data_IF_000197447495
#
_entry.id   IF_000197447495
#
_cell.length_a   1.000
_cell.length_b   1.000
_cell.length_c   1.000
_cell.angle_alpha   90.00
_cell.angle_beta   90.00
_cell.angle_gamma   90.00
#
_symmetry.space_group_name_H-M   'P 1'
#
loop_
_entity.id
_entity.type
_entity.pdbx_description
1 polymer ?
#
# COMPACT_ATOMS: atom_id res chain seq x y z
N UNK A 1 37.48 -5.90 39.44
CA UNK A 1 35.85 -5.85 39.63
C UNK A 1 35.52 -6.36 38.65
N UNK A 2 35.09 -7.82 38.99
CA UNK A 2 34.67 -8.60 37.69
C UNK A 2 33.09 -8.30 37.46
N UNK A 3 33.17 -8.23 35.88
CA UNK A 3 31.30 -7.90 35.27
C UNK A 3 30.74 -8.68 35.99
N UNK A 4 29.40 -8.66 36.37
CA UNK A 4 28.35 -9.90 36.21
C UNK A 4 28.02 -10.39 35.00
N UNK A 5 27.64 -11.51 34.90
CA UNK A 5 27.20 -11.99 33.78
C UNK A 5 26.01 -11.62 32.92
N UNK A 6 25.33 -10.53 33.26
CA UNK A 6 24.30 -9.64 32.57
C UNK A 6 24.75 -8.11 32.02
N UNK A 7 26.30 -8.14 32.89
CA UNK A 7 26.93 -7.01 32.07
C UNK A 7 27.99 -7.27 31.33
N UNK A 8 28.38 -8.72 31.30
CA UNK A 8 29.46 -9.37 30.46
C UNK A 8 28.66 -9.62 29.04
N UNK A 9 27.30 -10.15 29.01
CA UNK A 9 26.69 -10.28 28.03
C UNK A 9 26.03 -8.82 27.02
N UNK A 10 26.00 -7.79 27.99
CA UNK A 10 25.68 -6.14 27.44
C UNK A 10 26.73 -5.83 26.87
N UNK A 11 28.12 -6.09 27.13
CA UNK A 11 29.08 -5.52 26.59
C UNK A 11 29.43 -6.26 25.27
N UNK A 12 29.44 -7.68 25.41
CA UNK A 12 29.33 -8.28 23.69
C UNK A 12 28.97 -8.22 23.14
N UNK A 13 27.18 -7.48 23.62
CA UNK A 13 26.62 -7.12 22.25
C UNK A 13 26.60 -6.05 22.03
N UNK A 14 27.39 -5.15 22.44
CA UNK A 14 27.57 -3.63 22.41
C UNK A 14 28.92 -3.92 21.20
N UNK A 15 29.52 -4.87 21.73
CA UNK A 15 31.19 -4.93 20.34
C UNK A 15 30.50 -5.77 19.03
N UNK A 16 29.33 -6.49 19.57
CA UNK A 16 28.74 -7.26 18.48
C UNK A 16 28.29 -5.84 17.49
N UNK A 17 26.96 -5.03 18.31
CA UNK A 17 26.83 -3.91 17.05
C UNK A 17 27.88 -3.07 16.66
N UNK A 18 28.88 -2.25 17.56
CA UNK A 18 29.85 -1.68 17.16
C UNK A 18 30.19 -2.00 15.64
N UNK A 19 30.75 -3.69 15.82
CA UNK A 19 31.29 -4.56 14.60
C UNK A 19 30.61 -4.47 13.60
N UNK A 20 29.39 -4.51 13.79
CA UNK A 20 28.22 -4.45 12.66
C UNK A 20 28.52 -3.03 11.54
N UNK A 21 28.34 -2.47 12.56
CA UNK A 21 28.68 -0.94 11.99
C UNK A 21 29.74 -0.33 11.20
N UNK A 22 30.86 -0.60 11.34
CA UNK A 22 31.98 -0.82 10.49
C UNK A 22 32.43 -1.52 9.35
N UNK A 23 31.74 -2.84 9.65
CA UNK A 23 31.17 -3.18 8.38
C UNK A 23 30.27 -3.19 7.52
N UNK A 24 28.94 -2.90 7.78
CA UNK A 24 28.01 -2.31 6.83
C UNK A 24 28.99 -0.93 6.33
N UNK A 25 30.11 0.11 6.46
CA UNK A 25 30.50 0.79 5.68
C UNK A 25 31.66 0.52 4.83
N UNK A 26 31.91 -1.01 5.08
CA UNK A 26 32.79 -1.82 3.78
C UNK A 26 32.20 -2.75 3.06
N UNK A 27 30.63 -2.37 3.02
CA UNK A 27 30.02 -3.73 2.79
C UNK A 27 29.84 -3.19 0.84
N UNK A 28 30.17 -3.64 -0.01
CA UNK A 28 29.33 -3.57 -1.37
C UNK A 28 27.84 -3.79 -1.41
N UNK A 29 27.51 -3.18 -2.34
CA UNK A 29 25.75 -3.14 -2.51
C UNK A 29 25.21 -4.24 -2.82
N UNK A 30 26.54 -5.75 -3.45
CA UNK A 30 25.88 -6.67 -3.76
C UNK A 30 25.38 -7.46 -2.27
N UNK A 31 26.68 -7.23 -1.67
CA UNK A 31 27.10 -7.98 -0.29
C UNK A 31 25.62 -7.71 0.43
N UNK A 32 24.97 -6.43 0.58
CA UNK A 32 24.06 -5.85 1.69
C UNK A 32 23.07 -6.02 0.99
N UNK A 33 22.61 -5.96 -0.25
CA UNK A 33 21.54 -6.92 -0.62
C UNK A 33 21.49 -8.28 -0.73
N UNK A 34 22.55 -9.38 -0.46
CA UNK A 34 22.91 -10.63 -0.37
C UNK A 34 22.16 -10.90 1.01
N UNK A 35 22.45 -9.55 2.40
CA UNK A 35 22.37 -9.89 3.35
C UNK A 35 20.88 -9.65 3.71
N UNK A 36 20.12 -8.37 2.72
CA UNK A 36 18.58 -8.03 3.58
C UNK A 36 17.77 -8.79 2.62
N UNK A 37 18.56 -10.19 1.56
CA UNK A 37 17.48 -10.94 1.27
C UNK A 37 17.68 -12.80 1.55
N UNK A 38 18.42 -12.70 3.00
CA UNK A 38 19.19 -13.50 3.43
C UNK A 38 18.07 -14.09 4.32
N UNK A 39 18.57 -14.81 5.47
CA UNK A 39 18.17 -15.19 6.44
C UNK A 39 17.42 -13.81 7.38
N UNK A 40 16.10 -13.54 7.76
CA UNK A 40 15.47 -12.68 8.16
C UNK A 40 16.01 -12.11 9.55
N UNK A 41 16.50 -12.81 10.55
CA UNK A 41 17.02 -12.68 11.76
C UNK A 41 18.47 -12.34 11.61
N UNK A 42 19.12 -12.77 10.34
CA UNK A 42 20.46 -12.11 10.34
C UNK A 42 20.19 -10.85 10.24
N UNK A 43 19.43 -10.62 8.97
CA UNK A 43 19.19 -9.28 8.64
C UNK A 43 18.52 -8.74 9.51
N UNK A 44 18.13 -8.79 10.70
CA UNK A 44 17.38 -8.13 11.42
C UNK A 44 18.28 -7.43 12.54
N UNK A 45 19.53 -8.41 12.78
CA UNK A 45 20.56 -7.92 13.62
C UNK A 45 21.45 -6.63 12.83
N UNK A 46 21.59 -6.87 11.75
CA UNK A 46 21.90 -5.64 10.41
C UNK A 46 21.55 -4.79 10.56
N UNK A 47 20.28 -4.26 10.20
CA UNK A 47 18.95 -3.57 10.15
C UNK A 47 19.07 -2.77 11.60
N UNK A 48 18.86 -3.71 12.53
CA UNK A 48 18.90 -2.74 13.82
C UNK A 48 19.71 -1.66 14.34
N UNK A 49 21.20 -2.46 14.13
CA UNK A 49 22.67 -1.17 14.06
C UNK A 49 22.50 -0.76 13.38
N UNK A 50 21.92 -0.44 11.65
CA UNK A 50 21.91 0.88 11.17
C UNK A 50 20.91 2.11 11.52
N UNK A 51 19.56 0.95 12.48
CA UNK A 51 18.40 2.18 12.62
C UNK A 51 18.97 2.58 13.85
N UNK A 52 19.49 2.23 15.04
CA UNK A 52 20.11 2.53 15.79
C UNK A 52 21.01 3.61 15.72
N UNK A 53 21.74 3.65 14.41
CA UNK A 53 22.66 4.67 14.31
C UNK A 53 22.10 5.93 13.77
N UNK A 54 20.95 5.33 13.45
CA UNK A 54 20.20 6.68 13.07
C UNK A 54 19.88 6.48 11.12
N UNK A 55 19.93 5.84 10.89
CA UNK A 55 19.80 5.73 9.28
C UNK A 55 18.05 5.60 9.20
N UNK A 56 17.63 6.55 8.56
CA UNK A 56 16.06 6.70 8.35
C UNK A 56 15.58 5.56 7.77
N UNK A 57 15.85 4.92 6.62
CA UNK A 57 15.77 3.73 5.57
C UNK A 57 15.74 2.13 6.82
N UNK A 58 16.71 2.58 7.87
CA UNK A 58 16.56 1.13 8.54
C UNK A 58 15.74 0.99 9.70
N UNK A 59 15.93 2.56 10.09
CA UNK A 59 14.14 2.54 11.21
C UNK A 59 13.42 2.49 10.67
N UNK A 60 12.74 2.88 9.20
CA UNK A 60 11.53 2.47 8.52
C UNK A 60 11.27 0.86 8.04
N UNK A 61 12.56 0.38 8.11
CA UNK A 61 12.32 -1.70 7.35
C UNK A 61 12.70 -2.32 9.04
N UNK A 62 13.06 -1.72 9.96
CA UNK A 62 13.09 -2.33 11.49
C UNK A 62 11.49 -1.98 11.64
N UNK A 63 10.98 -0.80 11.88
CA UNK A 63 9.23 -0.87 12.04
C UNK A 63 8.84 -1.83 11.35
N UNK A 64 8.86 -2.32 10.10
CA UNK A 64 8.12 -3.20 9.35
C UNK A 64 8.14 -4.55 9.80
N UNK A 65 9.74 -4.92 10.09
CA UNK A 65 10.12 -6.30 10.71
C UNK A 65 9.38 -6.86 12.13
N UNK A 66 9.39 -5.64 12.69
CA UNK A 66 8.59 -5.39 14.29
C UNK A 66 7.08 -5.74 13.69
N UNK A 67 6.93 -5.17 13.15
CA UNK A 67 4.94 -4.95 12.72
C UNK A 67 4.85 -6.29 12.10
N UNK A 68 5.43 -7.07 11.31
CA UNK A 68 5.06 -8.45 10.50
C UNK A 68 5.29 -9.49 11.20
N UNK A 69 6.56 -9.17 12.16
CA UNK A 69 7.50 -10.64 13.13
C UNK A 69 8.38 -11.10 12.50
N UNK A 70 8.96 -10.27 11.52
CA UNK A 70 9.48 -10.60 10.29
C UNK A 70 11.92 -10.65 10.69
N UNK A 71 11.68 -12.08 11.12
CA UNK A 71 13.06 -12.22 11.37
C UNK A 71 13.37 -11.56 12.91
N UNK A 72 12.45 -11.04 13.70
CA UNK A 72 12.36 -10.41 15.03
C UNK A 72 10.95 -11.07 15.59
N UNK A 73 10.48 -10.93 16.62
CA UNK A 73 9.33 -10.99 17.68
C UNK A 73 8.50 -9.80 17.78
N UNK A 74 7.04 -10.02 16.92
CA UNK A 74 5.99 -9.02 17.02
C UNK A 74 5.56 -8.27 17.73
N UNK A 75 6.27 -6.78 17.55
CA UNK A 75 6.13 -5.78 18.70
C UNK A 75 5.46 -4.51 18.05
N UNK A 76 3.90 -3.94 17.82
CA UNK A 76 3.31 -3.30 16.77
C UNK A 76 3.75 -1.82 18.14
N UNK A 77 4.29 -2.06 19.33
CA UNK A 77 4.35 -0.82 19.79
C UNK A 77 6.30 -0.37 19.67
N UNK A 78 7.07 -0.59 19.72
CA UNK A 78 8.24 -1.20 19.33
C UNK A 78 8.49 -0.78 17.76
N UNK A 79 7.79 -0.63 16.88
CA UNK A 79 7.14 -0.73 15.24
C UNK A 79 7.25 0.16 15.11
N UNK A 80 5.96 0.97 16.10
CA UNK A 80 5.63 2.91 15.98
C UNK A 80 6.35 3.62 16.61
N UNK A 81 7.04 3.34 17.37
CA UNK A 81 8.49 3.78 17.58
C UNK A 81 9.70 4.31 16.95
N UNK A 82 10.11 2.96 16.23
CA UNK A 82 10.66 2.91 14.76
C UNK A 82 10.03 4.06 13.43
N UNK A 83 8.59 4.05 13.56
CA UNK A 83 8.33 4.77 12.46
C UNK A 83 8.26 5.95 12.77
N UNK A 84 7.48 6.44 13.91
CA UNK A 84 7.96 7.98 14.42
C UNK A 84 9.81 8.69 14.41
N UNK A 85 10.52 7.67 14.85
CA UNK A 85 11.89 8.16 14.58
C UNK A 85 12.18 8.10 12.90
N UNK A 86 11.66 7.78 12.55
CA UNK A 86 12.00 7.71 10.59
C UNK A 86 11.28 8.73 10.02
N UNK A 87 10.47 9.24 10.93
CA UNK A 87 9.21 10.36 10.20
C UNK A 87 9.69 11.69 11.03
N UNK A 88 10.49 11.96 11.75
CA UNK A 88 10.99 13.14 12.41
C UNK A 88 12.30 12.99 12.04
N UNK A 89 12.73 12.23 11.24
CA UNK A 89 14.05 12.05 10.17
C UNK A 89 13.65 12.83 8.78
N UNK A 90 12.54 12.62 8.73
CA UNK A 90 12.11 13.07 7.65
C UNK A 90 11.54 12.02 6.06
N UNK A 91 11.83 10.96 6.61
CA UNK A 91 11.22 9.87 5.36
C UNK A 91 9.77 9.66 5.65
N UNK A 92 9.08 10.09 4.27
CA UNK A 92 7.40 10.00 4.47
C UNK A 92 6.91 9.18 3.99
N UNK A 93 7.50 8.27 3.69
CA UNK A 93 6.79 6.34 3.99
C UNK A 93 6.92 6.59 5.11
N UNK A 94 7.88 6.67 6.17
CA UNK A 94 7.40 6.46 7.93
C UNK A 94 6.32 7.24 8.26
N UNK A 95 6.43 8.20 7.87
CA UNK A 95 5.03 9.29 8.08
C UNK A 95 3.75 8.88 7.90
N UNK A 96 3.80 8.20 6.66
CA UNK A 96 2.92 7.15 6.80
C UNK A 96 2.71 6.26 6.96
N UNK A 97 3.43 5.32 7.72
CA UNK A 97 3.42 4.08 8.64
C UNK A 97 3.14 4.45 9.87
N UNK A 98 3.20 5.80 10.26
CA UNK A 98 3.26 6.49 11.76
C UNK A 98 1.51 6.64 11.57
N UNK A 99 0.98 7.30 10.72
CA UNK A 99 -0.43 7.64 10.34
C UNK A 99 -1.30 6.31 10.49
N UNK A 100 -0.78 5.11 10.06
CA UNK A 100 -1.31 3.95 9.17
C UNK A 100 -1.58 3.21 10.80
N UNK A 101 -0.91 3.24 12.01
CA UNK A 101 -0.24 2.85 13.44
C UNK A 101 -1.80 3.73 14.36
N UNK A 102 -1.38 5.19 13.77
CA UNK A 102 -3.17 5.61 14.35
C UNK A 102 -4.53 5.35 13.95
N UNK A 103 -4.23 5.10 12.73
CA UNK A 103 -5.66 4.45 12.25
C UNK A 103 -5.67 3.63 12.30
N UNK A 104 -5.07 2.39 13.21
CA UNK A 104 -5.57 0.62 13.00
C UNK A 104 -5.01 0.16 14.26
N UNK A 105 -4.99 1.67 15.02
CA UNK A 105 -4.54 0.53 16.56
C UNK A 105 -2.75 0.31 16.60
N UNK A 106 -2.07 0.25 15.84
CA UNK A 106 -1.27 -0.86 16.23
C UNK A 106 0.37 0.03 16.92
N UNK A 107 0.28 -0.59 18.16
CA UNK A 107 0.86 -0.13 18.86
C UNK A 107 0.77 1.24 20.08
N UNK A 108 -0.43 1.92 19.56
CA UNK A 108 -0.58 3.08 19.95
C UNK A 108 -2.30 3.45 20.04
N UNK A 109 -2.84 4.05 20.69
CA UNK A 109 -4.78 3.89 21.14
C UNK A 109 -4.68 4.45 19.60
N UNK A 110 -5.95 4.16 18.77
CA UNK A 110 -6.66 4.72 17.55
C UNK A 110 -6.83 5.77 17.73
N UNK A 111 -5.97 6.59 16.84
CA UNK A 111 -6.76 8.56 16.68
C UNK A 111 -6.68 8.51 15.16
N UNK A 112 -7.81 9.20 14.85
CA UNK A 112 -7.79 9.59 12.92
C UNK A 112 -7.37 10.83 13.15
N UNK A 113 -7.23 11.44 14.34
CA UNK A 113 -7.03 13.24 14.15
C UNK A 113 -5.32 12.95 14.08
N UNK A 114 -4.65 12.25 14.20
CA UNK A 114 -3.05 11.89 14.61
C UNK A 114 -2.87 10.93 13.42
N UNK A 115 -3.65 10.26 12.91
CA UNK A 115 -3.34 9.69 11.48
C UNK A 115 -3.81 10.72 10.18
N UNK A 116 -4.70 11.60 10.47
CA UNK A 116 -4.63 12.68 9.56
C UNK A 116 -3.44 13.82 9.42
N UNK A 117 -3.04 14.16 10.67
CA UNK A 117 -1.61 14.81 10.54
C UNK A 117 -0.54 14.42 10.05
N UNK A 118 -0.10 13.12 10.71
CA UNK A 118 0.93 11.96 9.61
C UNK A 118 0.57 11.55 8.23
N UNK A 119 -0.61 11.52 7.96
CA UNK A 119 -0.80 11.39 6.21
C UNK A 119 -0.43 12.67 5.74
N UNK A 120 -0.91 13.56 5.96
CA UNK A 120 -0.72 14.76 5.72
C UNK A 120 0.96 15.51 5.50
N UNK A 121 1.57 15.43 6.77
CA UNK A 121 3.39 15.67 6.89
C UNK A 121 3.79 14.32 5.15
N UNK A 122 3.67 13.34 5.26
CA UNK A 122 3.59 12.05 3.96
C UNK A 122 3.05 13.01 2.39
N UNK A 123 1.68 13.40 2.68
CA UNK A 123 1.42 14.09 1.29
C UNK A 123 2.11 15.27 0.73
N UNK A 124 2.36 15.91 1.56
CA UNK A 124 3.29 16.91 1.85
C UNK A 124 4.42 17.07 0.83
N UNK A 125 5.17 15.64 1.46
CA UNK A 125 6.46 15.57 1.18
C UNK A 125 6.68 14.70 0.15
N UNK A 126 5.28 14.32 -0.51
CA UNK A 126 4.90 14.22 -1.66
C UNK A 126 5.04 12.50 -1.92
N UNK A 127 4.73 11.42 -0.79
CA UNK A 127 4.37 10.10 -0.85
C UNK A 127 2.67 9.90 -1.03
N UNK A 128 2.78 9.29 -2.33
CA UNK A 128 1.83 8.98 -2.89
C UNK A 128 0.59 8.09 -1.99
N UNK A 129 1.07 7.19 -1.11
CA UNK A 129 -0.12 6.67 -0.25
C UNK A 129 -0.17 7.48 0.77
N UNK A 130 0.59 8.54 1.37
CA UNK A 130 -0.04 9.52 2.06
C UNK A 130 -1.14 10.23 1.86
N UNK A 131 -0.92 10.76 0.42
CA UNK A 131 -1.90 11.39 -0.40
C UNK A 131 -3.09 10.70 -0.41
N UNK A 132 -3.32 9.04 -1.12
CA UNK A 132 -3.93 8.81 -0.76
C UNK A 132 -4.73 8.25 0.58
N UNK A 133 -4.38 8.06 1.24
CA UNK A 133 -4.28 7.98 2.80
C UNK A 133 -5.52 9.15 3.19
N UNK A 134 -4.90 10.46 3.03
CA UNK A 134 -5.43 11.68 3.51
C UNK A 134 -6.52 11.47 2.90
N UNK A 135 -6.58 11.60 1.31
CA UNK A 135 -7.81 11.61 0.82
C UNK A 135 -9.29 11.00 1.09
N UNK A 136 -8.37 9.79 1.85
CA UNK A 136 -9.97 8.74 2.47
C UNK A 136 -10.29 9.39 3.79
N UNK A 137 -9.50 10.03 4.37
CA UNK A 137 -9.98 10.62 5.58
C UNK A 137 -10.78 12.20 5.52
N UNK A 138 -10.39 12.38 4.25
CA UNK A 138 -11.43 13.70 3.90
C UNK A 138 -12.35 13.58 3.12
N UNK A 139 -12.59 12.34 2.83
CA UNK A 139 -13.38 11.32 1.67
C UNK A 139 -14.67 11.40 3.10
N UNK A 140 -13.91 10.55 3.86
CA UNK A 140 -14.76 10.10 4.55
C UNK A 140 -15.28 10.89 6.23
N UNK A 141 -14.44 12.37 5.90
CA UNK A 141 -14.63 13.12 7.50
C UNK A 141 -13.96 12.28 8.66
N UNK A 142 -13.20 11.53 8.63
CA UNK A 142 -12.44 10.62 9.85
C UNK A 142 -11.58 11.44 10.49
N UNK A 143 -11.65 11.79 11.59
CA UNK A 143 -10.64 12.87 12.61
C UNK A 143 -10.20 14.51 11.81
N UNK A 144 -11.12 14.34 10.95
CA UNK A 144 -10.96 15.79 10.15
C UNK A 144 -12.26 16.41 9.28
N UNK A 145 -12.33 17.30 9.26
CA UNK A 145 -13.97 17.93 8.80
C UNK A 145 -14.15 16.91 7.17
N UNK A 146 -14.70 16.46 7.01
CA UNK A 146 -15.54 16.13 5.53
C UNK A 146 -14.99 17.23 4.48
N UNK A 147 -14.30 17.06 3.16
CA UNK A 147 -14.03 17.91 2.30
C UNK A 147 -13.59 16.76 1.03
N UNK A 148 -14.87 16.37 0.43
CA UNK A 148 -14.91 15.41 -0.90
C UNK A 148 -13.57 16.50 -1.75
N UNK A 149 -14.30 17.52 -1.91
CA UNK A 149 -13.34 18.49 -3.04
C UNK A 149 -11.83 18.07 -2.76
N UNK A 150 -11.27 18.46 -1.48
CA UNK A 150 -9.85 18.14 -1.18
C UNK A 150 -9.52 16.38 -1.14
N UNK A 151 -10.33 15.45 -0.59
CA UNK A 151 -10.04 14.25 -0.99
C UNK A 151 -9.95 13.89 -2.69
N UNK A 152 -10.66 14.69 -3.66
CA UNK A 152 -10.42 14.03 -5.58
C UNK A 152 -9.03 15.13 -5.22
N UNK A 153 -8.51 16.39 -5.07
CA UNK A 153 -7.75 16.98 -5.22
C UNK A 153 -6.04 16.03 -4.68
N UNK A 154 -6.31 15.37 -3.59
CA UNK A 154 -5.52 14.69 -3.26
C UNK A 154 -5.38 12.62 -4.30
N UNK A 155 -6.31 12.86 -4.39
CA UNK A 155 -6.48 11.14 -5.40
C UNK A 155 -5.86 11.73 -6.68
N UNK A 156 -6.34 12.46 -7.47
CA UNK A 156 -5.41 13.39 -8.58
C UNK A 156 -3.81 13.48 -8.24
N UNK A 157 -3.35 13.80 -7.40
CA UNK A 157 -1.98 13.89 -6.83
C UNK A 157 -1.33 12.47 -6.98
N UNK A 158 -1.58 11.57 -6.19
CA UNK A 158 -1.39 10.32 -6.38
C UNK A 158 -1.47 9.49 -7.27
N UNK A 159 -2.25 10.15 -8.15
CA UNK A 159 -3.14 9.47 -9.61
C UNK A 159 -1.68 9.60 -10.23
N UNK A 160 -1.60 10.86 -10.36
CA UNK A 160 -0.63 11.34 -11.28
C UNK A 160 0.95 10.58 -11.09
N UNK A 161 1.05 10.30 -9.55
CA UNK A 161 2.44 9.71 -9.58
C UNK A 161 2.47 8.10 -9.63
N UNK A 162 1.10 8.04 -10.43
CA UNK A 162 1.05 6.23 -10.88
C UNK A 162 0.32 5.02 -9.46
N UNK A 163 -0.69 5.99 -8.44
CA UNK A 163 -0.78 5.04 -7.49
C UNK A 163 -2.38 4.82 -8.16
N UNK A 164 -2.43 3.33 -8.39
CA UNK A 164 -3.92 2.64 -8.97
C UNK A 164 -4.96 2.39 -8.36
N UNK A 165 -4.70 2.90 -6.87
CA UNK A 165 -5.85 3.12 -5.75
C UNK A 165 -6.65 4.38 -6.12
N UNK A 166 -5.76 5.59 -6.07
CA UNK A 166 -6.04 6.56 -6.12
C UNK A 166 -6.90 7.05 -7.57
N UNK A 167 -6.49 6.20 -8.50
CA UNK A 167 -6.66 6.91 -9.85
C UNK A 167 -8.27 5.70 -9.74
N UNK A 168 -8.34 4.90 -9.31
CA UNK A 168 -10.30 4.16 -9.21
C UNK A 168 -10.89 5.00 -8.57
N UNK A 169 -10.44 5.78 -7.64
CA UNK A 169 -10.98 6.80 -6.78
C UNK A 169 -11.28 7.82 -7.24
N UNK A 170 -10.48 8.71 -7.77
CA UNK A 170 -10.55 9.97 -9.05
C UNK A 170 -11.50 9.43 -9.89
N UNK A 171 -11.50 8.40 -10.69
CA UNK A 171 -12.59 7.87 -11.60
C UNK A 171 -14.13 7.67 -11.14
N UNK A 172 -14.41 7.28 -9.28
CA UNK A 172 -15.05 7.44 -9.31
C UNK A 172 -16.18 8.48 -8.73
N UNK A 173 -15.32 9.32 -8.35
CA UNK A 173 -15.57 11.30 -8.24
C UNK A 173 -16.14 11.71 -9.25
N UNK A 174 -15.26 11.79 -10.53
CA UNK A 174 -15.80 11.92 -11.76
C UNK A 174 -17.47 11.11 -12.35
N UNK A 175 -17.60 10.23 -11.80
CA UNK A 175 -18.96 8.91 -12.23
C UNK A 175 -19.94 9.69 -11.68
N UNK A 176 -19.59 9.95 -9.95
CA UNK A 176 -20.76 10.44 -9.45
C UNK A 176 -20.77 11.71 -8.98
N UNK A 177 -20.31 12.25 -10.16
CA UNK A 177 -20.00 14.06 -9.13
C UNK A 177 -19.26 14.18 -7.84
N UNK A 178 -18.41 13.38 -7.24
CA UNK A 178 -17.87 13.75 -5.59
C UNK A 178 -16.94 14.70 -5.77
N UNK A 179 -17.66 15.88 -4.97
CA UNK A 179 -16.82 16.64 -5.17
C UNK A 179 -16.02 17.63 -6.17
N UNK A 180 -16.81 17.31 -7.12
CA UNK A 180 -16.56 18.12 -8.97
C UNK A 180 -17.57 17.79 -9.75
N UNK A 181 -18.09 17.96 -10.80
CA UNK A 181 -18.99 17.95 -11.81
C UNK A 181 -18.73 16.96 -12.03
N UNK A 182 -20.08 15.88 -12.77
CA UNK A 182 -19.77 14.88 -13.28
C UNK A 182 -19.06 14.94 -14.78
N UNK A 183 -18.16 14.12 -14.78
CA UNK A 183 -17.61 14.13 -16.14
C UNK A 183 -17.23 12.58 -16.56
N UNK A 184 -18.26 11.83 -17.29
CA UNK A 184 -17.69 10.22 -17.95
C UNK A 184 -16.51 10.41 -18.10
N UNK A 185 -16.54 11.26 -19.24
CA UNK A 185 -15.14 10.98 -20.16
C UNK A 185 -13.88 10.91 -19.36
N UNK A 186 -13.92 11.59 -17.89
CA UNK A 186 -12.46 11.75 -16.92
C UNK A 186 -12.98 10.46 -16.23
N UNK A 187 -14.02 9.98 -15.84
CA UNK A 187 -14.28 8.88 -15.32
C UNK A 187 -13.34 7.62 -15.61
N UNK A 188 -13.60 7.38 -17.13
CA UNK A 188 -13.36 6.48 -18.36
C UNK A 188 -11.32 6.50 -18.17
N UNK A 189 -11.50 7.80 -18.65
CA UNK A 189 -9.70 7.73 -18.59
C UNK A 189 -9.09 7.71 -17.15
N UNK A 190 -9.73 7.89 -16.17
CA UNK A 190 -8.97 7.43 -14.87
C UNK A 190 -8.92 5.97 -14.91
N UNK A 191 -10.22 5.69 -14.95
CA UNK A 191 -10.83 4.03 -14.62
C UNK A 191 -9.59 2.84 -15.59
N UNK A 192 -9.90 3.78 -16.97
CA UNK A 192 -8.80 2.96 -17.82
C UNK A 192 -6.96 2.37 -17.28
N UNK A 193 -6.65 4.16 -16.85
CA UNK A 193 -5.18 4.00 -16.14
C UNK A 193 -4.99 3.45 -15.33
N UNK A 194 -6.20 3.11 -14.08
CA UNK A 194 -6.17 2.43 -12.65
C UNK A 194 -5.77 0.73 -13.42
N UNK A 195 -6.85 0.02 -14.25
CA UNK A 195 -7.01 -0.91 -14.72
C UNK A 195 -5.20 -1.32 -15.47
N UNK A 196 -5.00 -0.11 -16.41
CA UNK A 196 -3.90 -0.61 -16.96
C UNK A 196 -2.40 -0.77 -16.08
N UNK A 197 -2.73 0.03 -14.77
CA UNK A 197 -1.62 -0.41 -13.69
C UNK A 197 -1.88 -1.64 -13.09
N UNK A 198 -2.39 -2.81 -13.21
CA UNK A 198 -2.84 -3.70 -12.86
C UNK A 198 -3.50 -3.90 -11.43
N UNK A 199 -4.41 -2.18 -11.43
CA UNK A 199 -5.52 -2.52 -10.13
C UNK A 199 -6.74 -3.70 -10.58
N UNK A 200 -6.74 -4.59 -9.80
CA UNK A 200 -7.76 -5.25 -10.09
C UNK A 200 -9.57 -4.56 -10.20
N UNK A 201 -9.40 -3.92 -9.10
CA UNK A 201 -11.15 -3.42 -8.77
C UNK A 201 -11.36 -2.33 -9.95
N UNK A 202 -10.51 -1.55 -10.22
CA UNK A 202 -9.86 -0.47 -11.64
C UNK A 202 -10.90 -1.79 -12.72
N UNK A 203 -9.98 -2.89 -12.95
CA UNK A 203 -10.21 -3.59 -14.11
C UNK A 203 -11.37 -4.37 -14.19
N UNK A 204 -11.87 -4.53 -13.24
CA UNK A 204 -13.65 -5.03 -12.90
C UNK A 204 -14.33 -3.57 -13.26
N UNK A 205 -14.06 -2.35 -12.85
CA UNK A 205 -14.50 -0.69 -13.00
C UNK A 205 -14.71 -0.64 -14.67
N UNK A 206 -13.75 -0.37 -14.94
CA UNK A 206 -13.43 -0.10 -16.72
C UNK A 206 -14.02 -1.36 -17.34
N UNK A 207 -14.03 -2.58 -17.52
CA UNK A 207 -14.82 -3.54 -18.17
C UNK A 207 -16.49 -3.60 -17.77
N UNK A 208 -17.39 -2.97 -16.57
CA UNK A 208 -18.14 -2.69 -16.73
C UNK A 208 -18.65 -1.41 -17.76
N UNK A 209 -17.85 -0.65 -17.14
CA UNK A 209 -18.03 0.66 -18.26
C UNK A 209 -18.03 0.26 -19.82
N UNK A 210 -17.13 -0.56 -20.29
CA UNK A 210 -16.65 -0.70 -21.32
C UNK A 210 -18.45 -1.44 -22.07
N UNK A 211 -18.76 -2.85 -21.14
CA UNK A 211 -19.66 -3.48 -21.38
C UNK A 211 -20.82 -2.25 -21.98
N UNK A 212 -21.11 -1.71 -20.97
CA UNK A 212 -22.26 -0.38 -20.67
C UNK A 212 -22.44 0.46 -22.30
N UNK A 213 -21.35 0.35 -22.60
CA UNK A 213 -21.07 0.96 -24.05
C UNK A 213 -21.04 0.32 -25.41
N UNK A 214 -20.99 -1.06 -24.66
CA UNK A 214 -21.95 -2.32 -25.84
C UNK A 214 -20.47 -2.82 -26.36
N UNK A 215 -19.17 -2.45 -26.05
CA UNK A 215 -18.23 -3.24 -26.18
C UNK A 215 -17.77 -4.41 -24.84
N UNK A 216 -18.45 -5.44 -25.62
CA UNK A 216 -18.18 -6.60 -25.28
C UNK A 216 -17.23 -7.65 -24.87
N UNK A 217 -16.61 -7.57 -25.96
CA UNK A 217 -15.21 -7.87 -26.12
C UNK A 217 -14.24 -7.74 -25.56
N UNK A 218 -13.83 -6.37 -25.45
CA UNK A 218 -12.87 -5.49 -24.45
C UNK A 218 -13.31 -5.57 -23.36
N UNK A 219 -14.83 -5.58 -22.91
CA UNK A 219 -14.98 -5.96 -21.61
C UNK A 219 -14.95 -7.40 -20.69
N UNK A 220 -14.75 -8.16 -21.53
CA UNK A 220 -14.66 -9.29 -21.64
C UNK A 220 -13.31 -10.29 -20.87
N UNK A 221 -11.93 -9.33 -21.83
CA UNK A 221 -11.00 -9.24 -21.50
C UNK A 221 -10.42 -8.42 -20.17
N UNK A 222 -10.93 -6.98 -19.82
CA UNK A 222 -10.21 -6.22 -18.93
C UNK A 222 -11.44 -7.80 -17.36
N UNK A 223 -12.33 -8.02 -17.50
CA UNK A 223 -12.84 -8.98 -16.19
C UNK A 223 -11.92 -10.64 -16.12
N UNK A 224 -11.56 -10.72 -17.67
CA UNK A 224 -10.49 -12.09 -17.60
C UNK A 224 -9.27 -11.44 -16.48
N UNK A 225 -8.56 -10.27 -16.85
CA UNK A 225 -8.24 -9.29 -15.66
C UNK A 225 -8.08 -9.43 -14.45
N UNK A 226 -9.56 -9.32 -14.20
CA UNK A 226 -9.77 -8.67 -12.84
C UNK A 226 -10.12 -10.20 -12.26
N UNK A 227 -10.60 -11.04 -12.92
CA UNK A 227 -10.20 -12.37 -11.87
C UNK A 227 -9.30 -13.28 -11.79
N UNK A 228 -8.40 -12.81 -12.68
CA UNK A 228 -7.05 -13.78 -12.43
C UNK A 228 -6.35 -13.13 -11.55
N UNK A 229 -6.34 -11.63 -10.80
CA UNK A 229 -5.64 -10.73 -9.71
C UNK A 229 -6.49 -10.04 -8.90
N UNK A 230 -7.99 -10.66 -8.95
CA UNK A 230 -8.72 -10.47 -7.92
C UNK A 230 -9.26 -11.07 -6.65
N UNK A 231 -10.09 -10.81 -5.78
CA UNK A 231 -10.32 -11.50 -5.00
C UNK A 231 -11.63 -11.94 -4.90
N UNK A 232 -12.49 -12.88 -4.28
CA UNK A 232 -13.54 -13.49 -4.28
C UNK A 232 -14.70 -12.58 -4.42
N UNK A 233 -14.34 -11.42 -3.65
CA UNK A 233 -15.15 -10.29 -3.97
C UNK A 233 -15.40 -9.96 -5.59
N UNK A 234 -14.52 -9.67 -6.08
CA UNK A 234 -14.61 -9.02 -7.36
C UNK A 234 -15.17 -10.61 -8.22
N UNK A 235 -14.35 -11.70 -8.31
CA UNK A 235 -15.17 -12.56 -8.53
C UNK A 235 -16.86 -13.20 -8.68
N UNK A 236 -17.02 -12.86 -7.63
CA UNK A 236 -18.94 -12.72 -7.25
C UNK A 236 -19.36 -11.54 -8.24
N UNK A 237 -18.77 -10.07 -8.29
CA UNK A 237 -19.44 -8.99 -9.00
C UNK A 237 -19.05 -9.17 -10.55
N UNK A 238 -17.95 -9.87 -11.18
CA UNK A 238 -17.66 -10.26 -12.28
C UNK A 238 -19.37 -11.15 -12.95
N UNK A 239 -19.17 -12.32 -11.80
CA UNK A 239 -20.28 -13.60 -11.98
C UNK A 239 -21.89 -12.36 -12.02
N UNK A 240 -22.17 -11.58 -10.83
CA UNK A 240 -23.31 -10.86 -11.36
C UNK A 240 -23.34 -9.72 -12.77
N UNK A 241 -22.24 -9.38 -12.93
CA UNK A 241 -22.55 -8.62 -14.43
C UNK A 241 -22.55 -9.75 -15.35
N UNK A 242 -22.52 -10.79 -15.75
CA UNK A 242 -21.88 -11.38 -16.59
C UNK A 242 -23.39 -12.22 -16.59
N UNK A 243 -24.35 -12.56 -15.33
CA UNK A 243 -25.70 -13.00 -15.12
C UNK A 243 -26.66 -12.30 -16.46
N UNK A 244 -26.37 -11.13 -16.41
CA UNK A 244 -27.42 -10.31 -17.12
C UNK A 244 -27.17 -10.12 -18.73
N UNK A 245 -25.49 -10.82 -19.11
CA UNK A 245 -25.56 -10.38 -20.36
C UNK A 245 -25.80 -10.79 -21.43
N UNK A 246 -25.92 -10.20 -22.45
CA UNK A 246 -26.19 -11.13 -24.00
C UNK A 246 -25.39 -10.68 -25.13
N UNK A 247 -23.91 -10.01 -24.59
CA UNK A 247 -23.27 -10.04 -25.69
C UNK A 247 -22.35 -11.42 -25.68
N UNK A 248 -22.12 -11.81 -26.98
CA UNK A 248 -21.41 -13.27 -26.90
C UNK A 248 -19.92 -13.24 -26.21
N UNK A 249 -19.35 -12.28 -26.85
CA UNK A 249 -17.65 -12.46 -25.36
C UNK A 249 -18.03 -12.80 -24.24
N UNK A 250 -19.17 -11.72 -23.44
CA UNK A 250 -19.71 -12.01 -22.18
C UNK A 250 -19.98 -13.08 -21.67
N UNK A 251 -21.04 -13.94 -22.64
CA UNK A 251 -21.40 -14.84 -22.14
C UNK A 251 -21.11 -16.20 -22.31
N UNK A 252 -19.71 -16.01 -23.43
CA UNK A 252 -19.00 -16.76 -23.37
C UNK A 252 -17.81 -17.01 -22.21
N UNK A 253 -17.82 -16.15 -21.63
CA UNK A 253 -16.43 -15.86 -20.55
C UNK A 253 -17.38 -16.23 -19.25
N UNK A 254 -19.02 -16.17 -19.31
CA UNK A 254 -19.58 -16.87 -18.40
C UNK A 254 -19.51 -18.02 -17.77
N UNK A 255 -19.34 -18.80 -19.55
CA UNK A 255 -19.47 -20.10 -19.79
C UNK A 255 -18.34 -21.15 -19.24
N UNK A 256 -16.99 -20.45 -19.46
CA UNK A 256 -15.75 -20.59 -18.88
C UNK A 256 -15.73 -20.67 -17.43
N UNK A 257 -16.30 -19.72 -16.79
CA UNK A 257 -16.89 -19.80 -15.14
C UNK A 257 -17.22 -20.78 -14.60
N UNK A 258 -18.52 -21.14 -15.00
CA UNK A 258 -19.28 -22.39 -14.76
C UNK A 258 -18.78 -23.54 -15.06
N UNK A 259 -17.56 -23.60 -16.03
CA UNK A 259 -17.03 -24.73 -16.22
C UNK A 259 -15.79 -24.98 -15.26
N UNK A 260 -15.14 -23.97 -14.40
CA UNK A 260 -14.29 -24.69 -14.04
C UNK A 260 -12.94 -24.40 -14.45
N UNK A 261 -12.87 -23.63 -15.77
CA UNK A 261 -11.45 -23.37 -16.57
C UNK A 261 -11.33 -22.03 -16.16
N UNK A 262 -9.64 -21.58 -16.13
CA UNK A 262 -8.86 -20.61 -15.32
C UNK A 262 -9.14 -19.81 -16.45
N UNK A 263 -9.07 -18.42 -16.18
CA UNK A 263 -9.60 -17.94 -17.76
C UNK A 263 -8.14 -17.42 -18.05
N UNK A 264 -7.78 -18.03 -19.15
CA UNK A 264 -6.47 -17.49 -19.66
C UNK A 264 -5.79 -19.24 -20.48
N UNK A 265 -6.33 -19.30 -21.14
CA UNK A 265 -5.54 -20.27 -22.70
C UNK A 265 -6.19 -19.99 -24.08
N UNK A 266 -6.48 -18.95 -24.82
CA UNK A 266 -6.29 -19.04 -26.20
C UNK A 266 -5.35 -18.56 -27.10
#
# INVERSE_FOLDING_TARGET
MSLTPGQFERAAAFEAHQQRLVQLQRMSYRELQQLLTGDPAEAALWVRSAAEYGVPAAQLRLGRMLLEGNGVERDERAAFTWFERAADGGDPEAMNMAGRCHENGWGVPMDFRKAAERYRASAEAGHDWGEYNLGNLLFDGRGVTQDVAAALRWYLRASHRGHGRAMNLAARCFEEGWGCAKSPAEAAEWYRRSAESGYFRAQFNYGVLLAELGDGAAAAEWFSKALSAGDDGVRQAVARVLEGAMDGALVALRGGLAAGRPSGTA
#
